data_IF_676515129111
#
_entry.id   IF_676515129111
#
_cell.length_a   1.000
_cell.length_b   1.000
_cell.length_c   1.000
_cell.angle_alpha   90.00
_cell.angle_beta   90.00
_cell.angle_gamma   90.00
#
_symmetry.space_group_name_H-M   'P 1'
#
loop_
_entity.id
_entity.type
_entity.pdbx_description
1 polymer ?
#
# COMPACT_ATOMS: atom_id res chain seq x y z
N UNK A 1 1.39 -27.05 31.16
CA UNK A 1 1.12 -26.50 29.71
C UNK A 1 1.66 -27.75 29.32
N UNK A 2 0.80 -28.91 28.87
CA UNK A 2 1.09 -30.19 28.37
C UNK A 2 2.10 -30.82 27.22
N UNK A 3 2.15 -29.35 26.30
CA UNK A 3 2.90 -29.73 24.70
C UNK A 3 2.58 -28.78 24.58
N UNK A 4 3.86 -28.26 23.89
CA UNK A 4 4.64 -26.88 22.83
C UNK A 4 4.92 -27.69 22.19
N UNK A 5 5.04 -27.60 20.61
CA UNK A 5 5.47 -27.98 19.40
C UNK A 5 6.97 -26.80 19.13
N UNK A 6 8.09 -27.08 19.21
CA UNK A 6 9.18 -26.26 18.94
C UNK A 6 9.79 -26.75 17.30
N UNK A 7 9.85 -25.40 16.43
CA UNK A 7 10.20 -26.09 15.12
C UNK A 7 11.93 -24.95 14.88
N UNK A 8 13.12 -25.74 14.71
CA UNK A 8 14.14 -25.34 14.35
C UNK A 8 14.20 -24.91 13.19
N UNK A 9 14.79 -23.86 12.57
CA UNK A 9 15.56 -23.50 11.75
C UNK A 9 16.93 -22.91 11.89
N UNK A 10 17.88 -23.81 11.33
CA UNK A 10 19.23 -23.32 11.82
C UNK A 10 19.62 -22.64 9.99
N UNK A 11 20.73 -21.31 10.48
CA UNK A 11 21.35 -20.80 9.93
C UNK A 11 21.96 -21.73 8.50
N UNK A 12 21.85 -21.33 6.96
CA UNK A 12 21.34 -20.06 6.52
C UNK A 12 19.50 -20.13 6.53
N UNK A 13 19.16 -21.64 6.61
CA UNK A 13 17.76 -21.78 6.50
C UNK A 13 16.64 -21.13 6.64
N UNK A 14 16.59 -20.23 7.46
CA UNK A 14 15.83 -19.47 8.58
C UNK A 14 15.00 -18.06 7.71
N UNK A 15 14.38 -17.37 8.46
CA UNK A 15 13.72 -16.14 7.95
C UNK A 15 14.50 -14.73 8.25
N UNK A 16 15.68 -14.84 9.48
CA UNK A 16 16.07 -14.07 9.46
C UNK A 16 17.65 -14.09 8.95
N UNK A 17 18.04 -15.44 8.59
CA UNK A 17 19.36 -16.02 8.13
C UNK A 17 20.20 -16.06 9.74
N UNK A 18 19.48 -16.20 10.93
CA UNK A 18 20.26 -16.57 11.62
C UNK A 18 19.61 -18.17 13.00
N UNK A 19 20.15 -18.57 13.58
CA UNK A 19 19.26 -19.92 14.31
C UNK A 19 17.84 -19.05 14.94
N UNK A 20 16.86 -19.98 14.69
CA UNK A 20 15.74 -19.42 14.91
C UNK A 20 14.37 -20.57 15.53
N UNK A 21 14.01 -20.35 16.46
CA UNK A 21 12.92 -21.48 16.82
C UNK A 21 11.82 -21.15 17.16
N UNK A 22 10.69 -21.02 16.59
CA UNK A 22 9.20 -21.31 16.64
C UNK A 22 9.14 -21.99 17.80
N UNK A 23 7.85 -21.49 18.71
CA UNK A 23 7.48 -21.94 19.81
C UNK A 23 5.91 -21.95 19.37
N UNK A 24 5.65 -23.34 18.78
CA UNK A 24 4.08 -23.04 18.85
C UNK A 24 3.13 -23.79 19.92
N UNK A 25 2.75 -22.87 20.70
CA UNK A 25 1.55 -23.47 22.08
C UNK A 25 0.06 -22.91 21.77
N UNK A 26 -0.45 -23.63 22.94
CA UNK A 26 -1.63 -22.67 22.95
C UNK A 26 -1.86 -21.31 23.15
N UNK A 27 -3.03 -20.95 22.00
CA UNK A 27 -2.68 -19.58 21.51
C UNK A 27 -3.98 -18.53 22.89
N UNK A 28 -4.12 -19.19 24.08
CA UNK A 28 -4.69 -18.00 25.22
C UNK A 28 -3.70 -17.47 25.39
N UNK A 29 -4.53 -15.91 26.07
CA UNK A 29 -3.23 -15.07 26.68
C UNK A 29 -2.83 -15.14 27.52
N UNK A 30 -2.75 -16.13 28.64
CA UNK A 30 -1.57 -16.55 29.59
C UNK A 30 -0.91 -17.71 29.25
N UNK A 31 -1.00 -18.57 27.92
CA UNK A 31 -0.18 -19.75 28.10
C UNK A 31 0.96 -18.65 27.35
N UNK A 32 0.64 -17.31 26.10
CA UNK A 32 1.51 -17.09 25.28
C UNK A 32 2.26 -15.98 25.82
N UNK A 33 1.65 -15.50 27.40
CA UNK A 33 2.63 -15.06 28.52
C UNK A 33 3.45 -15.70 28.93
N UNK A 34 3.17 -16.69 29.35
CA UNK A 34 4.14 -17.80 30.13
C UNK A 34 5.15 -18.33 29.67
N UNK A 35 4.89 -18.35 28.09
CA UNK A 35 6.04 -18.62 26.91
C UNK A 35 7.10 -17.45 26.82
N UNK A 36 6.23 -16.49 26.81
CA UNK A 36 7.12 -15.42 26.45
C UNK A 36 8.23 -15.07 27.58
N UNK A 37 7.33 -15.01 28.71
CA UNK A 37 8.23 -15.04 29.86
C UNK A 37 9.51 -15.98 30.29
N UNK A 38 8.96 -17.28 30.11
CA UNK A 38 10.01 -17.87 30.01
C UNK A 38 11.21 -17.97 29.01
N UNK A 39 11.05 -17.09 27.94
CA UNK A 39 11.99 -17.14 27.09
C UNK A 39 13.08 -15.83 27.46
N UNK A 40 12.10 -14.72 28.02
CA UNK A 40 12.94 -13.91 28.39
C UNK A 40 13.89 -14.03 29.95
N UNK A 41 13.26 -14.86 30.65
CA UNK A 41 13.92 -15.55 32.19
C UNK A 41 15.17 -16.20 31.42
N UNK A 42 15.26 -16.43 30.04
CA UNK A 42 15.80 -17.57 29.47
C UNK A 42 17.05 -16.91 29.00
N UNK A 43 17.12 -15.20 28.84
CA UNK A 43 17.63 -14.36 28.46
C UNK A 43 17.60 -13.58 27.11
N UNK A 44 16.63 -13.77 26.28
CA UNK A 44 16.05 -13.15 25.51
C UNK A 44 15.55 -12.12 25.51
N UNK A 45 16.00 -10.77 24.83
CA UNK A 45 15.37 -9.61 24.20
C UNK A 45 14.02 -9.68 23.91
N UNK A 46 13.54 -8.75 24.10
CA UNK A 46 11.73 -8.30 23.70
C UNK A 46 12.18 -7.58 22.18
N UNK A 47 11.70 -8.55 20.64
CA UNK A 47 11.87 -7.73 20.48
C UNK A 47 11.07 -6.71 19.39
N UNK A 48 11.75 -5.22 19.13
CA UNK A 48 11.21 -4.27 18.43
C UNK A 48 10.30 -4.90 17.29
N UNK A 49 9.49 -3.16 17.16
CA UNK A 49 8.56 -3.32 16.03
C UNK A 49 9.12 -3.50 14.44
N UNK A 50 9.35 -4.73 13.77
CA UNK A 50 9.70 -5.16 12.11
C UNK A 50 11.12 -5.55 12.54
N UNK A 51 11.89 -5.84 13.73
CA UNK A 51 13.34 -6.53 14.44
C UNK A 51 13.54 -7.61 13.37
N UNK A 52 12.45 -8.56 13.62
CA UNK A 52 12.64 -9.66 12.73
C UNK A 52 13.23 -9.57 10.85
N UNK A 53 12.51 -8.95 10.48
CA UNK A 53 11.99 -8.52 9.27
C UNK A 53 14.03 -7.08 8.80
N UNK A 54 13.77 -6.78 9.53
CA UNK A 54 15.47 -5.75 9.82
C UNK A 54 16.13 -6.59 9.89
N UNK A 55 16.48 -7.60 10.58
CA UNK A 55 17.15 -8.49 10.37
C UNK A 55 17.75 -9.51 8.84
N UNK A 56 16.49 -9.71 8.55
CA UNK A 56 16.50 -10.67 7.39
C UNK A 56 16.90 -9.74 6.18
N UNK A 57 16.30 -8.33 6.20
CA UNK A 57 17.11 -7.83 5.33
C UNK A 57 18.96 -7.41 5.44
N UNK A 58 19.47 -7.05 6.21
CA UNK A 58 20.66 -6.91 7.04
C UNK A 58 21.67 -7.54 6.78
N UNK A 59 20.89 -9.51 6.92
CA UNK A 59 21.74 -10.37 6.77
C UNK A 59 21.32 -10.60 5.41
N UNK A 60 21.17 -10.19 4.67
CA UNK A 60 20.97 -10.25 3.03
C UNK A 60 19.92 -11.24 2.45
N UNK A 61 18.84 -12.05 3.60
CA UNK A 61 17.70 -12.40 3.36
C UNK A 61 16.99 -12.01 1.82
N UNK A 62 16.52 -10.67 2.41
CA UNK A 62 15.67 -10.02 1.47
C UNK A 62 16.40 -8.78 1.00
N UNK A 63 16.17 -7.61 0.48
CA UNK A 63 16.14 -6.53 0.03
C UNK A 63 15.16 -5.48 0.61
N UNK A 64 15.50 -4.17 0.49
CA UNK A 64 14.30 -3.17 1.06
C UNK A 64 13.28 -3.12 0.79
N UNK A 65 13.15 -3.38 -0.47
CA UNK A 65 11.79 -3.29 -1.18
C UNK A 65 10.81 -4.84 -0.89
N UNK A 66 11.83 -5.72 -1.02
CA UNK A 66 10.94 -6.91 -0.13
C UNK A 66 10.58 -6.71 1.25
N UNK A 67 11.52 -6.17 1.83
CA UNK A 67 11.16 -5.82 3.35
C UNK A 67 9.79 -5.20 3.52
N UNK A 68 9.59 -4.23 2.71
CA UNK A 68 8.53 -2.97 2.91
C UNK A 68 7.21 -4.16 2.22
N UNK A 69 7.62 -4.59 1.10
CA UNK A 69 6.55 -5.53 0.27
C UNK A 69 5.55 -6.77 1.33
N UNK A 70 6.76 -6.88 2.66
CA UNK A 70 5.89 -7.79 3.73
C UNK A 70 5.13 -6.68 4.43
N UNK A 71 5.18 -5.96 4.86
CA UNK A 71 4.48 -4.96 6.21
C UNK A 71 3.11 -4.79 4.88
N UNK A 72 3.09 -4.53 3.85
CA UNK A 72 2.01 -4.43 2.46
C UNK A 72 1.36 -5.54 2.23
N UNK A 73 1.07 -6.76 2.56
CA UNK A 73 1.18 -7.54 2.71
C UNK A 73 0.28 -8.26 3.84
N UNK A 74 1.00 -8.14 5.09
CA UNK A 74 0.03 -8.02 6.05
C UNK A 74 -1.15 -7.00 6.47
N UNK A 75 -0.77 -5.86 5.69
CA UNK A 75 -1.81 -5.26 6.20
C UNK A 75 -2.79 -4.97 5.03
N UNK A 76 -2.96 -5.79 3.93
CA UNK A 76 -3.85 -5.49 2.74
C UNK A 76 -5.03 -5.63 2.82
N UNK A 77 -6.02 -5.12 2.30
CA UNK A 77 -7.60 -5.11 2.87
C UNK A 77 -8.30 -5.75 1.54
N UNK A 78 -7.29 -6.18 0.52
CA UNK A 78 -8.10 -6.59 -1.03
C UNK A 78 -7.10 -7.46 -1.55
N UNK A 79 -7.39 -8.39 -1.87
CA UNK A 79 -6.92 -9.79 -2.81
C UNK A 79 -5.57 -9.07 -3.47
N UNK A 80 -6.43 -8.23 -4.49
CA UNK A 80 -5.38 -7.02 -5.24
C UNK A 80 -4.36 -6.82 -4.51
N UNK A 81 -4.37 -6.51 -3.60
CA UNK A 81 -3.28 -5.29 -3.02
C UNK A 81 -2.48 -6.80 -2.06
N UNK A 82 -2.74 -7.56 -1.53
CA UNK A 82 -2.03 -8.94 -1.58
C UNK A 82 -1.45 -9.50 -2.48
N UNK A 83 -1.84 -9.69 -3.44
CA UNK A 83 -1.21 -10.38 -5.06
C UNK A 83 -0.08 -9.21 -5.35
N UNK A 84 -0.45 -7.80 -5.15
CA UNK A 84 0.44 -7.17 -5.78
C UNK A 84 1.67 -7.13 -4.48
N UNK A 85 1.65 -7.00 -3.08
CA UNK A 85 2.23 -7.23 -2.47
C UNK A 85 3.40 -8.18 -2.71
N UNK A 86 2.54 -9.60 -2.68
CA UNK A 86 3.38 -10.95 -3.27
C UNK A 86 4.16 -10.72 -4.09
N UNK A 87 3.56 -10.11 -5.25
CA UNK A 87 4.68 -9.74 -6.69
C UNK A 87 5.70 -8.79 -6.40
N UNK A 88 5.98 -8.53 -5.50
CA UNK A 88 7.09 -7.06 -4.58
C UNK A 88 7.46 -8.18 -3.78
N UNK A 89 7.32 -9.00 -2.97
CA UNK A 89 8.00 -10.18 -2.64
C UNK A 89 8.66 -10.96 -3.24
N UNK A 90 8.21 -11.21 -4.58
CA UNK A 90 9.45 -12.39 -5.45
C UNK A 90 10.46 -11.43 -6.02
N UNK A 91 10.49 -9.85 -5.78
CA UNK A 91 11.70 -8.79 -6.63
C UNK A 91 11.91 -8.24 -7.44
N UNK A 92 10.84 -8.99 -8.40
CA UNK A 92 10.41 -7.95 -9.71
C UNK A 92 10.94 -6.67 -9.86
N UNK A 93 10.79 -5.62 -8.51
CA UNK A 93 11.24 -4.17 -8.84
C UNK A 93 12.54 -3.91 -8.47
N UNK A 94 13.40 -5.29 -7.71
CA UNK A 94 14.63 -5.46 -7.34
C UNK A 94 15.64 -5.80 -8.92
N UNK A 95 15.08 -6.63 -9.47
CA UNK A 95 15.58 -6.45 -10.71
C UNK A 95 15.76 -5.57 -11.84
N UNK A 96 14.96 -5.04 -11.97
CA UNK A 96 14.82 -4.15 -12.58
C UNK A 96 15.74 -2.61 -11.86
N UNK A 97 15.46 -2.31 -10.62
CA UNK A 97 16.72 -1.58 -9.84
C UNK A 97 17.95 -1.94 -10.12
N UNK A 98 18.23 -3.23 -10.31
CA UNK A 98 19.86 -3.89 -10.40
C UNK A 98 20.42 -4.00 -11.67
N UNK A 99 19.35 -4.24 -12.81
CA UNK A 99 19.63 -4.35 -14.16
C UNK A 99 19.50 -3.16 -14.65
N UNK A 100 18.74 -1.52 -14.03
CA UNK A 100 19.26 -0.26 -14.32
C UNK A 100 20.90 0.41 -13.34
N UNK A 101 21.12 -0.21 -12.64
CA UNK A 101 22.31 -0.06 -12.09
C UNK A 101 23.47 -0.45 -12.27
N UNK A 102 23.28 -1.50 -13.18
CA UNK A 102 24.51 -2.31 -14.14
C UNK A 102 24.59 -1.28 -15.56
N UNK A 103 23.69 -1.05 -15.60
CA UNK A 103 23.86 -0.49 -17.01
C UNK A 103 24.29 1.02 -16.49
N UNK A 104 24.38 1.72 -15.54
CA UNK A 104 24.67 2.83 -15.20
C UNK A 104 26.22 2.57 -15.03
N UNK A 105 26.45 1.56 -14.52
CA UNK A 105 28.11 1.19 -13.98
C UNK A 105 28.90 1.15 -14.94
N UNK A 106 28.29 0.25 -15.75
CA UNK A 106 28.94 0.09 -17.38
C UNK A 106 29.71 0.86 -18.30
N UNK A 107 28.22 2.07 -18.43
CA UNK A 107 28.50 3.53 -18.74
C UNK A 107 29.56 4.37 -17.68
N UNK A 108 29.48 4.59 -16.78
CA UNK A 108 30.26 5.23 -16.15
C UNK A 108 31.94 4.78 -15.83
N UNK A 109 31.64 3.47 -16.50
CA UNK A 109 33.43 2.56 -16.17
C UNK A 109 33.76 2.83 -18.00
N UNK A 110 32.83 2.79 -18.80
CA UNK A 110 32.82 3.20 -20.00
C UNK A 110 33.79 4.92 -20.20
N UNK A 111 33.01 5.57 -19.59
CA UNK A 111 33.02 7.15 -19.51
C UNK A 111 34.79 7.12 -18.68
N UNK A 112 34.80 6.85 -17.56
CA UNK A 112 36.31 6.74 -16.67
C UNK A 112 37.26 6.55 -17.69
N UNK A 113 37.30 5.12 -18.31
CA UNK A 113 38.32 4.25 -18.94
C UNK A 113 38.42 5.51 -19.95
N UNK A 114 37.92 6.20 -20.86
CA UNK A 114 38.19 7.41 -21.92
C UNK A 114 38.57 8.80 -21.06
N UNK A 115 38.48 9.32 -19.82
CA UNK A 115 39.28 10.18 -19.44
C UNK A 115 40.35 9.59 -18.86
N UNK A 116 40.66 8.46 -18.68
CA UNK A 116 41.98 7.90 -18.01
C UNK A 116 42.81 8.05 -19.17
N UNK A 117 42.48 7.47 -20.57
CA UNK A 117 43.29 7.11 -21.63
C UNK A 117 42.60 7.66 -23.01
N UNK A 118 42.59 8.83 -23.04
CA UNK A 118 41.97 9.38 -24.27
C UNK A 118 42.61 9.16 -25.92
N UNK A 119 43.96 8.92 -25.31
CA UNK A 119 45.34 9.23 -26.24
C UNK A 119 45.05 7.54 -26.95
N UNK A 120 44.74 6.87 -26.33
CA UNK A 120 44.99 5.41 -26.49
C UNK A 120 43.71 4.52 -27.31
N UNK A 121 42.31 5.41 -27.15
CA UNK A 121 41.20 4.68 -27.11
C UNK A 121 40.71 5.40 -28.55
N UNK A 122 39.74 4.47 -29.32
CA UNK A 122 38.69 4.86 -30.40
C UNK A 122 37.72 6.33 -29.93
N UNK A 123 37.53 6.93 -30.74
CA UNK A 123 36.42 8.06 -31.02
C UNK A 123 35.37 7.31 -30.68
N UNK A 124 34.32 7.92 -29.28
CA UNK A 124 33.49 7.67 -28.62
C UNK A 124 32.43 8.24 -29.41
N UNK A 125 31.77 7.03 -29.21
CA UNK A 125 30.16 7.22 -30.79
C UNK A 125 29.19 7.74 -29.81
N UNK A 126 28.97 8.93 -29.70
CA UNK A 126 27.95 9.80 -28.83
C UNK A 126 26.87 9.72 -28.90
N UNK A 127 26.20 8.68 -30.68
CA UNK A 127 25.43 8.77 -30.92
C UNK A 127 24.39 6.85 -29.90
N UNK A 128 25.38 5.98 -29.94
CA UNK A 128 25.09 4.81 -29.73
C UNK A 128 24.93 5.65 -27.59
N UNK A 129 25.35 5.96 -27.01
CA UNK A 129 25.87 6.08 -25.45
C UNK A 129 24.52 7.33 -25.23
N UNK A 130 23.84 7.67 -26.03
CA UNK A 130 22.92 8.75 -25.80
C UNK A 130 21.11 8.02 -26.31
N UNK A 131 21.25 6.74 -27.01
CA UNK A 131 20.74 5.89 -27.19
C UNK A 131 20.35 4.75 -26.63
N UNK A 132 21.54 4.52 -25.36
CA UNK A 132 21.59 3.79 -24.17
C UNK A 132 20.85 4.27 -23.38
N UNK A 133 21.29 5.94 -22.83
CA UNK A 133 20.61 6.40 -21.90
C UNK A 133 19.31 7.28 -22.23
N UNK A 134 18.77 6.85 -23.29
CA UNK A 134 17.61 7.20 -23.52
C UNK A 134 16.56 6.03 -23.60
N UNK A 135 17.03 4.80 -23.82
CA UNK A 135 16.47 3.66 -23.75
C UNK A 135 16.55 3.46 -21.33
N UNK A 136 17.25 3.58 -20.82
CA UNK A 136 17.30 3.60 -19.33
C UNK A 136 16.19 4.24 -18.99
N UNK A 137 15.80 5.68 -19.65
CA UNK A 137 14.91 6.67 -19.20
C UNK A 137 13.95 5.99 -19.08
N UNK A 138 13.39 5.45 -20.56
CA UNK A 138 12.05 5.13 -20.70
C UNK A 138 11.81 3.65 -19.59
N UNK A 139 12.87 3.09 -19.70
CA UNK A 139 12.14 1.77 -18.44
C UNK A 139 12.11 2.33 -17.29
N UNK A 140 12.41 3.62 -16.67
CA UNK A 140 12.27 3.96 -15.32
C UNK A 140 10.96 5.14 -15.95
N UNK A 141 10.69 5.51 -16.55
CA UNK A 141 9.16 6.41 -17.20
C UNK A 141 8.18 5.22 -17.00
N UNK A 142 8.32 3.76 -17.64
CA UNK A 142 7.28 2.88 -17.69
C UNK A 142 7.29 2.27 -15.96
N UNK A 143 8.38 2.04 -15.21
CA UNK A 143 7.99 2.15 -13.77
C UNK A 143 6.95 2.77 -13.12
N UNK A 144 7.79 4.15 -13.23
CA UNK A 144 7.34 4.54 -12.68
C UNK A 144 4.83 5.19 -12.65
N UNK A 145 5.21 4.26 -13.81
CA UNK A 145 3.72 4.57 -14.64
C UNK A 145 3.07 3.71 -13.91
N UNK A 146 3.20 2.27 -13.12
CA UNK A 146 2.95 1.19 -12.72
C UNK A 146 3.21 1.57 -10.89
N UNK A 147 3.56 2.22 -10.70
CA UNK A 147 4.16 2.88 -9.35
C UNK A 147 2.22 3.77 -8.74
N UNK A 148 1.86 4.44 -9.72
CA UNK A 148 0.22 4.84 -9.22
C UNK A 148 -0.57 3.95 -8.90
N UNK A 149 -0.87 3.00 -9.67
CA UNK A 149 -1.67 1.53 -9.23
C UNK A 149 -1.27 1.15 -8.34
N UNK A 150 -0.14 0.62 -7.41
CA UNK A 150 0.25 0.10 -6.75
C UNK A 150 -0.01 1.02 -5.42
N UNK A 151 -0.37 2.36 -5.41
CA UNK A 151 -0.13 3.33 -4.42
C UNK A 151 -1.67 3.23 -4.27
N UNK A 152 -2.63 3.36 -5.12
CA UNK A 152 -4.23 2.98 -5.06
C UNK A 152 -4.96 1.38 -4.47
N UNK A 153 -3.82 0.78 -4.85
CA UNK A 153 -4.02 -0.39 -4.16
C UNK A 153 -4.03 -0.71 -2.54
N UNK A 154 -3.18 0.01 -2.55
CA UNK A 154 -2.26 -0.05 -0.86
C UNK A 154 -3.81 1.08 -0.08
N UNK A 155 -3.42 2.53 -0.74
CA UNK A 155 -3.77 3.18 0.12
C UNK A 155 -5.50 3.06 0.15
N UNK A 156 -6.12 2.39 -0.89
CA UNK A 156 -7.30 2.74 -1.37
C UNK A 156 -7.95 4.14 -1.59
N UNK A 157 -9.29 4.39 -1.92
CA UNK A 157 -10.02 5.50 -2.00
C UNK A 157 -11.05 5.42 -0.30
N UNK A 158 -11.48 7.06 -0.57
CA UNK A 158 -11.77 7.75 0.17
C UNK A 158 -12.80 8.21 -0.39
N UNK A 159 -13.81 7.96 -0.09
CA UNK A 159 -15.44 8.83 -0.96
C UNK A 159 -16.56 9.15 0.37
N UNK A 160 -16.60 10.07 0.55
CA UNK A 160 -17.73 11.05 1.52
C UNK A 160 -18.74 10.65 0.21
N UNK A 161 -19.88 10.22 0.77
CA UNK A 161 -21.48 10.56 0.59
C UNK A 161 -22.63 12.19 1.08
N UNK A 162 -22.35 13.18 0.17
CA UNK A 162 -22.96 14.16 0.90
C UNK A 162 -24.39 14.48 0.30
N UNK A 163 -25.23 15.27 0.95
CA UNK A 163 -26.32 15.36 0.70
C UNK A 163 -27.65 15.75 1.58
N UNK A 164 -28.58 16.22 0.94
CA UNK A 164 -29.53 16.56 2.42
C UNK A 164 -30.11 15.70 3.19
N UNK A 165 -30.45 16.46 4.52
CA UNK A 165 -31.18 15.16 5.36
C UNK A 165 -32.48 14.37 4.66
N UNK A 166 -32.34 12.71 5.11
CA UNK A 166 -32.90 11.82 4.61
C UNK A 166 -33.35 11.78 3.03
N UNK A 167 -31.94 12.34 2.40
CA UNK A 167 -32.34 11.85 1.01
C UNK A 167 -31.78 10.52 0.57
N UNK A 168 -31.23 9.55 1.28
CA UNK A 168 -31.24 8.28 1.22
C UNK A 168 -29.74 8.06 1.66
N UNK A 169 -28.73 8.75 2.02
CA UNK A 169 -27.12 8.55 2.21
C UNK A 169 -26.91 7.18 3.16
N UNK A 170 -27.55 7.03 4.41
CA UNK A 170 -27.54 5.79 4.78
C UNK A 170 -28.08 4.66 4.49
N UNK A 171 -28.92 4.66 3.94
CA UNK A 171 -29.43 3.47 2.54
C UNK A 171 -28.55 2.97 1.61
N UNK A 172 -27.77 3.96 1.02
CA UNK A 172 -27.23 3.68 -0.03
C UNK A 172 -25.41 3.04 0.41
N UNK A 173 -25.12 3.54 1.77
CA UNK A 173 -24.32 3.00 2.28
C UNK A 173 -24.04 1.80 3.03
N UNK A 174 -25.55 1.42 3.41
CA UNK A 174 -25.81 0.34 3.74
C UNK A 174 -26.41 -0.97 2.44
N UNK A 175 -26.44 -0.52 1.71
CA UNK A 175 -26.98 -1.30 0.38
C UNK A 175 -25.29 -1.51 0.49
N UNK A 176 -24.39 -0.54 -0.01
CA UNK A 176 -23.43 -1.41 -0.38
C UNK A 176 -22.57 -1.61 0.50
N UNK A 177 -22.57 -1.41 2.09
CA UNK A 177 -21.80 -2.66 3.03
C UNK A 177 -22.31 -3.76 3.57
N UNK A 178 -23.30 -3.86 2.42
CA UNK A 178 -23.90 -5.41 2.65
C UNK A 178 -23.05 -6.61 1.35
N UNK A 179 -22.49 -5.89 1.08
CA UNK A 179 -21.45 -6.58 0.11
C UNK A 179 -20.40 -7.00 0.56
N UNK A 180 -20.08 -7.07 2.02
CA UNK A 180 -18.84 -6.94 2.85
C UNK A 180 -17.79 -6.59 3.29
N UNK A 181 -18.44 -6.37 4.42
CA UNK A 181 -17.83 -6.26 5.83
C UNK A 181 -18.39 -5.33 6.88
N UNK A 182 -17.71 -5.07 8.49
CA UNK A 182 -18.70 -5.01 9.71
C UNK A 182 -19.49 -4.13 9.93
N UNK A 183 -20.26 -3.98 10.78
CA UNK A 183 -21.35 -3.22 11.15
C UNK A 183 -20.93 -1.95 11.87
N UNK A 184 -20.11 -0.95 11.34
CA UNK A 184 -19.75 -0.21 12.17
C UNK A 184 -20.83 1.42 11.76
N UNK A 185 -21.45 2.18 12.42
CA UNK A 185 -22.14 2.98 11.84
C UNK A 185 -21.89 4.34 11.28
N UNK A 186 -20.63 4.46 10.74
CA UNK A 186 -20.15 5.52 10.60
C UNK A 186 -19.04 5.73 8.81
N UNK A 187 -18.54 4.43 8.80
CA UNK A 187 -17.82 4.09 7.94
C UNK A 187 -17.77 2.59 7.37
N UNK A 188 -17.89 2.31 5.63
CA UNK A 188 -17.88 1.30 5.40
C UNK A 188 -16.64 1.05 4.45
N UNK A 189 -15.83 -0.39 4.28
CA UNK A 189 -14.95 -0.80 3.91
C UNK A 189 -15.60 -1.67 2.65
N UNK A 190 -15.40 -1.59 1.42
CA UNK A 190 -15.39 -2.19 0.05
C UNK A 190 -14.78 -2.28 -0.38
N UNK A 191 -14.72 -3.30 -1.69
CA UNK A 191 -13.51 -3.52 -2.67
C UNK A 191 -14.49 -3.56 -4.19
N UNK A 192 -13.90 -2.60 -4.83
CA UNK A 192 -14.41 -2.74 -6.24
C UNK A 192 -12.98 -2.54 -7.56
N UNK A 193 -13.30 -3.42 -8.02
CA UNK A 193 -12.33 -4.13 -9.07
C UNK A 193 -10.83 -4.24 -8.37
N UNK A 194 -10.77 -4.30 -7.20
CA UNK A 194 -9.00 -4.35 -6.65
C UNK A 194 -8.94 -3.31 -5.96
N UNK A 195 -9.62 -2.43 -5.82
CA UNK A 195 -9.42 -1.37 -5.02
C UNK A 195 -10.15 -1.32 -3.59
N UNK A 196 -9.42 -1.18 -2.85
CA UNK A 196 -10.29 -0.63 -1.43
C UNK A 196 -11.25 0.84 -1.35
N UNK A 197 -11.97 0.81 -1.22
CA UNK A 197 -12.77 1.84 -0.60
C UNK A 197 -13.44 2.11 0.09
N UNK A 198 -12.79 3.04 1.26
CA UNK A 198 -13.62 3.66 2.37
C UNK A 198 -14.97 4.73 2.09
N UNK A 199 -16.17 3.97 2.30
CA UNK A 199 -16.95 4.82 2.39
C UNK A 199 -17.59 5.66 3.53
N UNK A 200 -17.52 7.00 3.43
CA UNK A 200 -17.52 8.22 4.34
C UNK A 200 -18.92 8.51 4.45
N UNK A 201 -19.69 8.07 5.28
CA UNK A 201 -20.98 8.82 5.72
C UNK A 201 -21.09 9.81 6.80
N UNK A 202 -22.04 10.77 5.35
CA UNK A 202 -21.90 12.66 5.94
C UNK A 202 -23.03 12.72 6.53
N UNK A 203 -23.53 13.69 7.20
CA UNK A 203 -24.76 14.16 8.03
C UNK A 203 -25.21 14.64 6.72
N UNK A 204 -26.22 15.15 6.62
CA UNK A 204 -27.40 15.97 6.02
C UNK A 204 -26.30 17.72 6.22
N UNK A 205 -26.06 17.55 5.06
CA UNK A 205 -25.57 19.38 4.91
C UNK A 205 -27.13 20.19 4.86
N UNK A 206 -27.05 20.66 5.56
CA UNK A 206 -27.88 22.39 5.32
C UNK A 206 -28.26 23.49 6.22
N UNK A 207 -28.99 24.40 6.03
CA UNK A 207 -28.28 25.20 7.32
C UNK A 207 -29.34 24.92 8.69
N UNK A 208 -28.74 25.57 9.45
CA UNK A 208 -29.61 24.67 10.88
C UNK A 208 -28.77 25.64 11.87
N UNK A 209 -30.19 26.28 12.88
CA UNK A 209 -29.73 27.03 14.00
C UNK A 209 -29.36 25.89 15.51
N UNK A 210 -29.38 25.01 15.58
CA UNK A 210 -29.83 24.31 16.47
C UNK A 210 -28.12 23.77 16.16
N UNK A 211 -27.47 24.53 17.53
CA UNK A 211 -25.55 24.11 17.98
C UNK A 211 -25.48 22.97 17.75
N UNK A 212 -25.87 21.37 17.76
CA UNK A 212 -25.64 19.79 18.05
C UNK A 212 -25.90 19.97 16.42
N UNK A 213 -26.53 19.99 15.57
CA UNK A 213 -26.66 20.18 14.25
C UNK A 213 -25.48 20.58 13.51
N UNK A 214 -25.59 21.77 14.04
CA UNK A 214 -24.16 22.83 12.99
C UNK A 214 -23.13 22.31 13.48
N UNK A 215 -22.66 21.68 14.33
CA UNK A 215 -21.59 20.32 14.68
C UNK A 215 -21.62 19.16 13.45
N UNK A 216 -22.58 18.79 13.55
CA UNK A 216 -22.53 17.42 12.38
C UNK A 216 -22.79 17.88 11.45
N UNK A 217 -23.11 19.36 10.95
CA UNK A 217 -22.73 19.98 9.21
C UNK A 217 -20.86 20.60 9.08
N UNK A 218 -20.54 20.64 9.85
CA UNK A 218 -19.35 21.38 10.29
C UNK A 218 -18.16 20.14 10.00
N UNK A 219 -18.55 19.03 11.06
CA UNK A 219 -17.90 17.62 11.15
C UNK A 219 -18.15 17.19 9.39
N UNK A 220 -19.18 16.83 8.72
CA UNK A 220 -19.26 16.33 7.64
C UNK A 220 -18.91 17.22 6.22
N UNK A 221 -18.35 18.59 6.92
CA UNK A 221 -17.71 19.12 5.72
C UNK A 221 -16.75 18.83 5.92
N UNK A 222 -16.09 18.76 6.88
CA UNK A 222 -14.19 18.25 7.01
C UNK A 222 -14.36 17.07 6.01
N UNK A 223 -15.01 16.05 6.74
CA UNK A 223 -15.03 14.84 5.95
C UNK A 223 -15.00 14.96 4.61
N UNK A 224 -16.02 15.27 4.00
CA UNK A 224 -15.75 15.51 2.41
C UNK A 224 -14.75 15.95 2.25
N UNK A 225 -14.22 17.18 2.60
CA UNK A 225 -12.82 18.34 2.25
C UNK A 225 -11.99 17.22 2.22
N UNK A 226 -11.66 15.91 2.90
CA UNK A 226 -10.32 15.28 3.62
C UNK A 226 -11.33 13.76 2.43
N UNK A 227 -12.03 13.67 1.56
CA UNK A 227 -12.19 12.27 0.64
C UNK A 227 -11.33 12.74 -0.56
N UNK A 228 -10.50 11.41 -1.29
CA UNK A 228 -10.45 11.64 -2.64
C UNK A 228 -11.65 11.87 -3.55
N UNK A 229 -13.10 11.36 -3.21
CA UNK A 229 -14.01 11.62 -4.07
C UNK A 229 -15.27 11.80 -2.97
N UNK A 230 -16.09 12.55 -3.68
CA UNK A 230 -17.14 13.13 -3.34
C UNK A 230 -18.50 12.94 -4.11
N UNK A 231 -19.56 12.26 -3.46
CA UNK A 231 -20.80 11.65 -4.02
C UNK A 231 -22.14 12.18 -3.43
N UNK A 232 -22.68 13.26 -4.40
CA UNK A 232 -23.52 13.98 -3.70
C UNK A 232 -25.07 12.94 -4.38
N UNK A 233 -25.73 12.59 -3.12
CA UNK A 233 -26.56 12.03 -2.69
C UNK A 233 -28.09 12.23 -3.36
N UNK A 234 -29.20 11.77 -3.53
CA UNK A 234 -30.52 12.88 -4.28
C UNK A 234 -30.30 12.80 -5.95
N UNK A 235 -29.49 12.08 -6.57
CA UNK A 235 -29.76 12.25 -7.83
C UNK A 235 -29.48 10.69 -8.63
N UNK A 236 -30.79 10.51 -9.79
CA UNK A 236 -31.36 9.08 -9.88
C UNK A 236 -29.74 7.91 -10.15
N UNK A 237 -28.37 8.44 -10.26
CA UNK A 237 -27.31 7.88 -11.22
C UNK A 237 -25.88 7.92 -10.56
N UNK A 238 -25.86 7.19 -8.74
CA UNK A 238 -25.13 7.69 -8.34
C UNK A 238 -23.96 6.29 -8.46
N UNK A 239 -24.85 5.28 -9.21
CA UNK A 239 -23.99 3.45 -9.76
C UNK A 239 -23.29 3.63 -10.66
N UNK A 240 -23.49 4.27 -12.03
CA UNK A 240 -22.64 4.85 -13.12
C UNK A 240 -22.06 5.79 -12.55
N UNK A 241 -22.07 7.00 -11.53
CA UNK A 241 -20.32 7.64 -11.32
C UNK A 241 -19.41 6.61 -10.76
N UNK A 242 -19.88 5.38 -9.95
CA UNK A 242 -19.06 5.04 -9.59
C UNK A 242 -18.19 3.77 -10.52
N UNK A 243 -19.08 3.22 -11.34
CA UNK A 243 -18.16 2.80 -12.64
C UNK A 243 -17.16 4.15 -13.43
N UNK A 244 -17.64 4.59 -13.39
CA UNK A 244 -16.65 6.01 -13.79
C UNK A 244 -15.50 6.09 -13.11
N UNK A 245 -15.58 6.20 -11.75
CA UNK A 245 -14.07 6.36 -11.00
C UNK A 245 -13.88 4.92 -11.14
N UNK A 246 -14.07 3.74 -11.23
CA UNK A 246 -13.62 2.95 -11.47
C UNK A 246 -12.84 2.11 -12.80
N UNK A 247 -12.90 3.19 -13.88
CA UNK A 247 -12.18 3.57 -15.27
C UNK A 247 -11.35 4.46 -15.32
N UNK A 248 -10.80 4.86 -14.30
CA UNK A 248 -9.55 6.22 -14.45
C UNK A 248 -8.87 6.00 -15.29
N UNK A 249 -9.24 7.28 -16.29
CA UNK A 249 -8.09 8.17 -17.78
C UNK A 249 -7.58 9.28 -16.46
N UNK A 250 -7.91 9.54 -15.40
CA UNK A 250 -6.73 10.24 -14.60
C UNK A 250 -7.32 10.87 -13.07
N UNK A 251 -6.70 10.05 -11.94
CA UNK A 251 -6.24 11.07 -10.94
C UNK A 251 -5.12 11.12 -10.54
N UNK A 252 -4.49 12.24 -10.75
CA UNK A 252 -2.95 12.32 -10.10
C UNK A 252 -2.92 13.57 -9.13
N UNK A 253 -1.96 13.73 -8.03
CA UNK A 253 -2.45 13.93 -6.39
C UNK A 253 -3.20 15.46 -6.45
N UNK A 254 -4.28 15.22 -5.71
CA UNK A 254 -4.90 16.61 -5.39
C UNK A 254 -6.28 17.16 -5.85
N UNK A 255 -6.25 16.08 -7.09
CA UNK A 255 -7.82 16.74 -7.57
C UNK A 255 -9.32 15.63 -6.93
N UNK A 256 -9.97 16.65 -5.87
CA UNK A 256 -11.46 16.57 -5.78
C UNK A 256 -12.14 16.89 -7.20
N UNK A 257 -12.89 15.23 -7.42
CA UNK A 257 -13.75 15.31 -8.73
C UNK A 257 -15.04 15.28 -7.72
N UNK A 258 -15.96 16.31 -8.31
CA UNK A 258 -17.47 16.23 -7.90
C UNK A 258 -18.48 15.94 -8.84
N UNK A 259 -18.79 14.41 -9.21
CA UNK A 259 -19.48 13.82 -9.38
C UNK A 259 -21.60 14.56 -9.25
N UNK A 260 -21.32 15.53 -9.93
CA UNK A 260 -22.80 16.17 -9.82
C UNK A 260 -23.57 15.21 -11.65
N UNK A 261 -24.83 14.69 -11.37
CA UNK A 261 -25.17 14.34 -12.78
C UNK A 261 -26.34 15.34 -12.67
N UNK A 262 -26.65 16.44 -13.89
CA UNK A 262 -28.03 17.34 -14.28
C UNK A 262 -28.70 16.28 -15.05
#
# INVERSE_FOLDING_TARGET
MKFVLAVPMLVPRSYTREDVVELQCHGNDVCLHRVLRACLEAGAGLAEPGEFTLRAFLNGCLDLSQAENIKKLISAKSVAAADAALAGIQGGFSALVKSSRRQCVELLTEIEARLDFDDEMPSLDSHSLMDMIHGMCLDVEKALETANYDKLLQSGLQIAIVGRPNVGKSSLLNAWSKVGTTRDVVEASINVHGIPITLLDTAGIWETEDIVEKIGVERSEAIAIGADVIIMAGIPDVESALVEIAGLDRIPAGGRRWAVKQ
#
